data_IF_211231663424
#
_entry.id   IF_211231663424
#
_cell.length_a   1.000
_cell.length_b   1.000
_cell.length_c   1.000
_cell.angle_alpha   90.00
_cell.angle_beta   90.00
_cell.angle_gamma   90.00
#
_symmetry.space_group_name_H-M   'P 1'
#
loop_
_entity.id
_entity.type
_entity.pdbx_description
1 polymer ?
#
# COMPACT_ATOMS: atom_id res chain seq x y z
N UNK A 1 13.79 -30.03 14.49
CA UNK A 1 13.44 -30.35 16.10
C UNK A 1 14.09 -29.70 16.70
N UNK A 2 13.48 -28.68 17.45
CA UNK A 2 14.14 -28.27 19.14
C UNK A 2 13.05 -27.26 19.47
N UNK A 3 12.02 -28.44 19.69
CA UNK A 3 10.84 -27.92 20.79
C UNK A 3 11.21 -28.71 22.05
N UNK A 4 11.70 -28.27 23.03
CA UNK A 4 12.15 -28.70 24.31
C UNK A 4 13.03 -28.10 24.73
N UNK A 5 12.67 -26.99 25.85
CA UNK A 5 13.21 -26.62 27.62
C UNK A 5 12.62 -25.50 28.06
N UNK A 6 11.40 -25.23 27.63
CA UNK A 6 10.94 -23.97 28.61
C UNK A 6 9.85 -24.98 29.66
N UNK A 7 10.84 -25.72 30.56
CA UNK A 7 10.21 -25.76 31.83
C UNK A 7 8.90 -25.10 32.46
N UNK A 8 8.14 -25.52 32.65
CA UNK A 8 6.60 -25.31 33.39
C UNK A 8 7.25 -25.44 34.90
N UNK A 9 7.37 -24.24 35.35
CA UNK A 9 7.68 -23.83 36.92
C UNK A 9 8.07 -22.40 36.82
N UNK A 10 7.24 -21.45 37.46
CA UNK A 10 6.88 -21.25 38.57
C UNK A 10 5.06 -20.17 37.86
N UNK A 11 4.35 -20.74 38.67
CA UNK A 11 2.84 -19.95 38.42
C UNK A 11 2.29 -19.26 39.91
N UNK A 12 3.31 -19.40 40.83
CA UNK A 12 2.95 -19.32 42.43
C UNK A 12 3.70 -18.14 42.98
N UNK A 13 3.01 -17.09 42.65
CA UNK A 13 3.33 -15.79 43.66
C UNK A 13 2.08 -14.79 43.00
N UNK A 14 0.78 -15.37 42.88
CA UNK A 14 -0.46 -14.26 42.45
C UNK A 14 -1.70 -14.64 43.65
N UNK A 15 -1.24 -14.70 44.91
CA UNK A 15 -2.24 -14.64 45.91
C UNK A 15 -1.52 -13.84 47.12
N UNK A 16 -1.80 -12.72 46.57
CA UNK A 16 -1.93 -11.03 47.46
C UNK A 16 -2.95 -10.59 46.88
N UNK A 17 -4.00 -10.68 47.77
CA UNK A 17 -5.56 -10.65 47.70
C UNK A 17 -5.52 -9.08 46.87
N UNK A 18 -6.21 -8.76 45.41
CA UNK A 18 -6.00 -7.64 45.13
C UNK A 18 -7.93 -8.25 44.25
N UNK A 19 -8.72 -7.66 44.39
CA UNK A 19 -9.64 -7.97 43.16
C UNK A 19 -9.55 -7.69 41.88
N UNK A 20 -8.93 -8.23 41.25
CA UNK A 20 -8.45 -8.10 40.00
C UNK A 20 -9.59 -8.34 39.11
N UNK A 21 -10.73 -8.18 38.24
CA UNK A 21 -11.44 -8.71 37.74
C UNK A 21 -11.03 -9.84 36.61
N UNK A 22 -11.64 -10.90 36.70
CA UNK A 22 -11.10 -12.08 36.02
C UNK A 22 -11.40 -11.69 34.21
N UNK A 23 -12.21 -10.59 33.93
CA UNK A 23 -12.24 -10.19 32.50
C UNK A 23 -11.09 -9.55 31.82
N UNK A 24 -10.12 -8.92 32.82
CA UNK A 24 -9.24 -7.91 32.47
C UNK A 24 -7.83 -9.38 32.25
N UNK A 25 -7.66 -10.56 32.94
CA UNK A 25 -6.41 -11.07 32.68
C UNK A 25 -6.91 -11.98 31.18
N UNK A 26 -7.82 -12.14 30.64
CA UNK A 26 -8.13 -12.69 29.97
C UNK A 26 -8.10 -12.29 28.23
N UNK A 27 -8.61 -10.84 28.43
CA UNK A 27 -8.72 -9.87 27.20
C UNK A 27 -7.20 -9.17 27.09
N UNK A 28 -6.47 -9.12 27.95
CA UNK A 28 -4.77 -9.03 27.14
C UNK A 28 -4.34 -9.85 26.57
N UNK A 29 -4.20 -11.05 26.86
CA UNK A 29 -3.77 -12.04 25.90
C UNK A 29 -4.43 -12.16 23.96
N UNK A 30 -5.60 -12.07 24.24
CA UNK A 30 -6.81 -11.59 23.38
C UNK A 30 -6.14 -10.69 22.51
N UNK A 31 -6.20 -9.55 22.77
CA UNK A 31 -5.98 -8.68 22.40
C UNK A 31 -4.38 -8.22 21.83
N UNK A 32 -3.83 -8.71 22.05
CA UNK A 32 -2.24 -9.31 21.71
C UNK A 32 -2.03 -9.70 20.55
N UNK A 33 -2.76 -11.21 20.82
CA UNK A 33 -3.26 -11.70 19.42
C UNK A 33 -3.43 -11.25 18.27
N UNK A 34 -4.53 -10.23 18.40
CA UNK A 34 -5.29 -9.52 17.41
C UNK A 34 -4.29 -8.21 16.65
N UNK A 35 -3.34 -7.96 17.64
CA UNK A 35 -2.80 -6.94 16.95
C UNK A 35 -1.44 -7.58 16.02
N UNK A 36 -0.73 -8.69 16.06
CA UNK A 36 0.11 -9.29 15.77
C UNK A 36 0.06 -10.01 13.98
N UNK A 37 -1.29 -9.77 13.92
CA UNK A 37 -1.59 -10.17 12.39
C UNK A 37 -2.01 -9.40 11.55
N UNK A 38 -1.32 -8.08 11.63
CA UNK A 38 -1.30 -6.89 10.70
C UNK A 38 -0.42 -6.38 10.04
N UNK A 39 0.59 -7.25 10.06
CA UNK A 39 1.53 -7.43 8.43
C UNK A 39 1.18 -8.21 7.40
N UNK A 40 0.11 -7.98 6.70
CA UNK A 40 -0.69 -8.29 5.71
C UNK A 40 0.06 -8.14 4.23
N UNK A 41 0.87 -9.23 3.56
CA UNK A 41 1.73 -9.89 2.26
C UNK A 41 0.51 -10.24 1.82
N UNK A 42 -0.03 -9.89 0.75
CA UNK A 42 -1.57 -11.39 0.14
C UNK A 42 -0.47 -11.50 -0.70
N UNK A 43 -0.01 -13.01 -1.14
CA UNK A 43 0.34 -13.62 -2.08
C UNK A 43 -0.49 -15.38 -2.46
N UNK A 44 -0.48 -14.55 -4.38
CA UNK A 44 -1.47 -16.14 -4.63
C UNK A 44 -0.65 -16.57 -5.76
N UNK A 45 -1.37 -17.60 -6.25
CA UNK A 45 -0.51 -18.35 -7.26
C UNK A 45 -1.70 -19.17 -7.66
N UNK A 46 -2.66 -19.53 -8.93
CA UNK A 46 -3.38 -20.53 -9.30
C UNK A 46 -3.03 -21.93 -9.21
N UNK A 47 -3.77 -22.53 -8.23
CA UNK A 47 -3.73 -24.13 -8.16
C UNK A 47 -2.22 -24.61 -7.50
N UNK A 48 -2.03 -23.61 -6.51
CA UNK A 48 -0.88 -23.30 -5.10
C UNK A 48 -1.52 -23.20 -4.06
N UNK A 49 -0.93 -23.96 -3.11
CA UNK A 49 -1.63 -24.01 -1.53
C UNK A 49 -0.85 -23.51 -0.70
N UNK A 50 -1.17 -23.13 0.58
CA UNK A 50 -0.53 -22.00 1.67
C UNK A 50 0.88 -23.26 1.66
N UNK A 51 1.24 -23.91 1.50
CA UNK A 51 2.40 -24.80 1.74
C UNK A 51 3.44 -24.33 0.81
N UNK A 52 2.95 -24.65 -0.46
CA UNK A 52 3.49 -24.02 -1.66
C UNK A 52 3.91 -22.74 -1.83
N UNK A 53 3.22 -21.78 -0.91
CA UNK A 53 4.14 -20.54 -1.10
C UNK A 53 4.70 -20.14 0.53
N UNK A 54 4.36 -21.21 1.03
CA UNK A 54 5.58 -21.10 2.43
C UNK A 54 7.38 -21.56 2.04
N UNK A 55 6.91 -22.57 1.16
CA UNK A 55 8.19 -23.06 0.26
C UNK A 55 8.83 -22.35 -0.78
N UNK A 56 8.41 -21.81 -1.49
CA UNK A 56 8.58 -20.80 -2.32
C UNK A 56 9.15 -19.64 -1.22
N UNK A 57 8.74 -19.04 -0.61
CA UNK A 57 8.73 -18.22 0.48
C UNK A 57 10.27 -18.60 0.90
N UNK A 58 10.32 -19.49 1.47
CA UNK A 58 11.66 -20.12 2.51
C UNK A 58 12.84 -20.21 1.30
N UNK A 59 12.53 -20.73 -0.47
CA UNK A 59 13.75 -20.80 -1.29
C UNK A 59 13.99 -19.35 -1.66
N UNK A 60 13.27 -18.24 -1.60
CA UNK A 60 13.03 -16.87 -1.83
C UNK A 60 14.44 -15.94 -0.65
N UNK A 61 14.50 -16.63 0.97
CA UNK A 61 14.84 -15.67 1.76
C UNK A 61 16.38 -16.34 1.54
N UNK A 62 16.43 -17.31 1.20
CA UNK A 62 18.28 -17.89 0.97
C UNK A 62 18.92 -16.60 1.18
N UNK A 63 19.84 -16.42 2.12
CA UNK A 63 21.12 -15.38 1.83
C UNK A 63 21.12 -13.92 2.23
N UNK A 64 19.73 -14.09 3.05
CA UNK A 64 19.46 -12.91 4.07
C UNK A 64 18.70 -11.52 2.21
N UNK A 65 17.85 -11.74 1.98
CA UNK A 65 17.93 -11.01 0.85
C UNK A 65 16.66 -9.86 1.48
N UNK A 66 16.73 -8.93 1.00
CA UNK A 66 15.37 -7.75 0.99
C UNK A 66 14.35 -8.28 1.28
N UNK A 67 13.08 -7.88 1.85
CA UNK A 67 11.84 -7.90 1.42
C UNK A 67 11.74 -7.69 -0.10
N UNK A 68 12.14 -6.66 -0.55
CA UNK A 68 11.61 -6.61 -2.29
C UNK A 68 12.19 -7.49 -2.74
N UNK A 69 13.67 -8.14 -2.72
CA UNK A 69 14.19 -8.90 -3.26
C UNK A 69 13.57 -10.45 -3.18
N UNK A 70 13.01 -10.53 -2.03
CA UNK A 70 11.92 -11.84 -1.66
C UNK A 70 10.96 -11.81 -2.57
N UNK A 71 10.24 -10.62 -2.81
CA UNK A 71 8.81 -10.01 -3.99
C UNK A 71 9.35 -10.66 -5.03
N UNK A 72 10.43 -10.14 -5.47
CA UNK A 72 10.69 -10.26 -6.72
C UNK A 72 10.86 -11.63 -6.87
N UNK A 73 11.39 -12.81 -6.42
CA UNK A 73 11.78 -13.60 -6.78
C UNK A 73 10.78 -14.61 -6.47
N UNK A 74 9.56 -14.31 -5.85
CA UNK A 74 7.93 -15.21 -6.11
C UNK A 74 7.25 -14.41 -7.51
N UNK A 75 7.63 -12.72 -7.74
CA UNK A 75 6.73 -12.80 -8.73
C UNK A 75 7.68 -13.73 -10.00
N UNK A 76 8.54 -13.81 -9.90
CA UNK A 76 9.75 -14.59 -10.96
C UNK A 76 9.01 -15.97 -10.90
N UNK A 77 8.98 -16.71 -9.85
CA UNK A 77 8.38 -17.79 -9.70
C UNK A 77 6.63 -18.30 -10.24
N UNK A 78 5.93 -16.94 -10.57
CA UNK A 78 4.59 -16.88 -10.82
C UNK A 78 3.55 -16.91 -9.65
N UNK A 79 4.56 -16.26 -8.45
CA UNK A 79 3.34 -15.50 -7.24
C UNK A 79 3.10 -13.85 -8.23
N UNK A 80 1.45 -13.88 -7.32
CA UNK A 80 0.80 -12.40 -7.21
C UNK A 80 1.50 -11.83 -6.12
N UNK A 81 2.65 -11.10 -5.80
CA UNK A 81 2.35 -10.47 -4.51
C UNK A 81 2.25 -9.10 -3.77
N UNK A 82 0.78 -8.95 -3.26
CA UNK A 82 0.62 -7.98 -3.12
C UNK A 82 0.49 -7.43 -1.35
N UNK A 83 1.72 -6.08 -1.31
CA UNK A 83 1.49 -5.42 0.11
C UNK A 83 0.28 -5.21 0.46
N UNK A 84 -0.24 -5.53 1.31
CA UNK A 84 -1.77 -4.37 2.10
C UNK A 84 -1.63 -3.06 2.86
N UNK A 85 -0.31 -3.33 2.76
CA UNK A 85 0.33 -1.63 3.34
C UNK A 85 0.49 -0.53 2.30
N UNK A 86 0.75 -1.39 1.21
CA UNK A 86 0.73 -0.38 0.02
C UNK A 86 -0.69 -0.05 -0.88
N UNK A 87 -1.45 -0.67 -0.56
CA UNK A 87 -2.80 -0.65 -0.92
C UNK A 87 -3.25 1.24 -0.97
N UNK A 88 -3.08 1.53 -2.29
CA UNK A 88 -3.85 2.86 -2.38
C UNK A 88 -5.36 3.15 -2.16
N UNK A 89 -5.17 4.31 -0.57
CA UNK A 89 -6.35 4.73 -0.64
C UNK A 89 -7.73 4.41 -1.69
N UNK A 90 -6.98 5.48 -2.10
CA UNK A 90 -7.71 6.09 -3.50
C UNK A 90 -8.25 5.12 -4.56
N UNK A 91 -7.54 3.85 -4.32
CA UNK A 91 -7.77 3.26 -5.85
C UNK A 91 -9.03 2.85 -6.29
N UNK A 92 -10.06 2.96 -5.51
CA UNK A 92 -11.74 2.86 -5.65
C UNK A 92 -12.55 3.90 -6.32
N UNK A 93 -11.59 4.88 -6.26
CA UNK A 93 -12.28 6.20 -7.09
C UNK A 93 -11.19 6.29 -8.25
N UNK A 94 -11.54 6.60 -9.65
CA UNK A 94 -10.94 6.72 -10.57
C UNK A 94 -10.53 8.30 -11.16
N UNK A 95 -9.25 8.02 -11.05
CA UNK A 95 -8.77 9.40 -11.60
C UNK A 95 -8.88 10.44 -12.69
N UNK A 96 -9.28 11.14 -12.80
CA UNK A 96 -9.88 12.52 -14.01
C UNK A 96 -8.93 12.28 -15.14
N UNK A 97 -8.56 11.83 -16.06
CA UNK A 97 -8.03 11.44 -16.97
C UNK A 97 -6.91 13.00 -17.37
N UNK A 98 -7.84 14.01 -17.22
CA UNK A 98 -7.31 15.19 -17.69
C UNK A 98 -6.64 16.47 -16.71
N UNK A 99 -6.33 15.52 -15.72
CA UNK A 99 -5.21 16.43 -14.68
C UNK A 99 -4.04 15.77 -14.37
N UNK A 100 -3.74 14.60 -14.39
CA UNK A 100 -2.62 14.08 -14.87
C UNK A 100 -1.47 14.95 -15.71
N UNK A 101 -0.48 15.31 -14.66
CA UNK A 101 0.51 16.39 -15.51
C UNK A 101 1.15 15.36 -16.73
N UNK A 102 0.62 16.48 -18.11
CA UNK A 102 1.04 15.72 -19.14
C UNK A 102 2.70 15.40 -18.69
N UNK A 103 2.97 14.52 -19.07
CA UNK A 103 4.64 13.62 -18.75
C UNK A 103 4.69 12.29 -19.36
N UNK A 104 4.57 11.38 -20.78
CA UNK A 104 4.83 10.42 -21.06
C UNK A 104 3.32 9.38 -21.33
N UNK A 105 2.76 9.71 -22.50
CA UNK A 105 2.65 8.41 -23.35
C UNK A 105 3.13 9.15 -24.73
N UNK A 106 3.94 8.28 -24.86
CA UNK A 106 4.43 8.59 -26.12
C UNK A 106 4.90 7.40 -26.79
N UNK A 107 4.16 6.71 -27.90
CA UNK A 107 4.20 6.08 -28.72
C UNK A 107 5.13 4.81 -29.07
N UNK A 108 4.10 3.05 -28.73
CA UNK A 108 4.55 2.06 -29.85
C UNK A 108 3.22 2.34 -30.78
N UNK A 109 3.84 2.32 -32.02
CA UNK A 109 3.34 2.27 -32.85
C UNK A 109 4.49 2.43 -34.04
N UNK A 110 4.58 1.62 -34.70
CA UNK A 110 5.44 1.52 -36.09
C UNK A 110 7.20 2.23 -36.71
N UNK A 111 7.48 1.20 -36.98
CA UNK A 111 8.46 1.36 -37.50
C UNK A 111 9.58 0.17 -38.04
N UNK A 112 8.95 -0.96 -38.88
CA UNK A 112 10.06 -1.75 -39.34
C UNK A 112 10.78 -0.75 -40.74
N UNK A 113 11.64 -1.16 -40.42
CA UNK A 113 12.21 -1.68 -42.19
C UNK A 113 13.77 -0.98 -41.98
N UNK A 114 14.83 -2.22 -43.08
CA UNK A 114 16.44 -2.19 -42.16
C UNK A 114 16.74 -0.83 -43.36
N UNK A 115 17.93 -0.62 -43.00
CA UNK A 115 19.21 -1.48 -44.02
C UNK A 115 20.60 0.21 -43.44
N UNK A 116 21.61 -0.43 -43.82
CA UNK A 116 23.13 -0.82 -43.04
C UNK A 116 24.00 0.89 -43.90
N UNK A 117 24.71 1.24 -43.29
CA UNK A 117 26.53 1.87 -43.51
C UNK A 117 27.04 2.10 -42.10
N UNK A 118 27.59 1.59 -41.97
CA UNK A 118 29.93 1.32 -41.28
C UNK A 118 30.37 3.05 -41.41
N UNK A 119 30.93 3.21 -40.10
CA UNK A 119 32.23 3.91 -40.18
C UNK A 119 32.45 4.28 -39.13
N UNK A 120 33.59 4.44 -37.68
CA UNK A 120 34.21 5.13 -37.08
C UNK A 120 34.24 4.98 -35.63
N UNK A 121 35.53 3.86 -34.98
CA UNK A 121 35.97 4.03 -33.63
C UNK A 121 36.74 5.15 -32.96
N UNK A 122 37.04 5.34 -31.75
CA UNK A 122 36.83 4.72 -30.64
C UNK A 122 36.29 5.82 -29.33
N UNK A 123 36.18 5.76 -28.23
CA UNK A 123 36.67 5.59 -26.91
C UNK A 123 35.43 6.69 -26.38
N UNK A 124 34.80 5.98 -25.13
CA UNK A 124 35.28 6.25 -23.92
C UNK A 124 34.33 5.59 -22.44
N UNK A 125 35.11 5.29 -21.54
CA UNK A 125 35.26 4.03 -21.55
C UNK A 125 33.90 4.13 -20.22
N UNK A 126 33.24 2.64 -20.26
CA UNK A 126 31.84 2.57 -19.67
C UNK A 126 32.08 3.07 -17.96
N UNK A 127 31.15 3.60 -17.21
CA UNK A 127 30.27 3.58 -16.08
C UNK A 127 28.90 3.22 -16.36
N UNK A 128 28.81 2.19 -16.44
CA UNK A 128 27.37 1.27 -15.98
C UNK A 128 27.02 1.17 -14.89
N UNK A 129 26.53 2.13 -14.16
CA UNK A 129 25.21 1.90 -13.42
C UNK A 129 24.10 0.83 -14.12
N UNK A 130 23.97 0.12 -13.50
CA UNK A 130 22.71 -0.81 -13.32
C UNK A 130 21.35 0.15 -13.26
N UNK A 131 20.72 0.71 -14.26
CA UNK A 131 19.56 1.22 -14.23
C UNK A 131 18.38 1.07 -13.84
N UNK A 132 18.08 1.27 -12.76
CA UNK A 132 16.89 1.29 -12.19
C UNK A 132 15.87 0.40 -12.73
N UNK A 133 14.89 -0.64 -12.30
CA UNK A 133 14.04 -0.78 -13.24
C UNK A 133 12.70 0.27 -13.05
N UNK A 134 12.37 0.58 -13.80
CA UNK A 134 11.05 1.73 -13.76
C UNK A 134 10.33 1.69 -12.48
N UNK A 135 10.55 2.99 -11.68
CA UNK A 135 9.96 3.26 -10.69
C UNK A 135 8.11 3.24 -11.29
N UNK A 136 7.23 2.39 -10.88
CA UNK A 136 5.95 3.33 -10.85
C UNK A 136 5.81 4.06 -10.76
N UNK A 137 4.82 4.87 -11.22
CA UNK A 137 4.30 6.52 -11.32
C UNK A 137 4.40 6.73 -10.13
N UNK A 138 4.72 7.97 -9.57
CA UNK A 138 4.58 8.41 -8.31
C UNK A 138 3.55 9.36 -7.97
N UNK A 139 2.42 8.93 -7.66
CA UNK A 139 0.98 9.60 -7.39
C UNK A 139 0.75 10.43 -6.46
N UNK A 140 0.30 11.64 -7.05
CA UNK A 140 0.37 13.10 -6.72
C UNK A 140 -0.55 13.46 -5.73
N UNK A 141 -0.19 13.60 -4.51
CA UNK A 141 -1.44 14.22 -3.54
C UNK A 141 -2.18 15.39 -3.70
N UNK A 142 -1.64 16.05 -5.06
CA UNK A 142 -2.67 17.28 -6.08
C UNK A 142 -3.34 16.50 -7.37
N UNK A 143 -3.35 14.98 -7.25
CA UNK A 143 -4.01 14.49 -8.18
C UNK A 143 -5.88 14.66 -8.09
N UNK A 144 -6.79 14.98 -9.17
CA UNK A 144 -7.88 15.31 -8.84
C UNK A 144 -8.96 14.24 -8.84
N UNK A 145 -9.98 14.41 -8.21
CA UNK A 145 -10.67 13.25 -8.84
C UNK A 145 -12.09 13.79 -7.92
N UNK A 146 -13.55 13.42 -8.78
CA UNK A 146 -14.35 13.84 -9.13
C UNK A 146 -15.21 12.65 -8.08
N UNK A 147 -16.01 13.64 -6.92
CA UNK A 147 -16.74 13.03 -5.90
C UNK A 147 -17.84 13.69 -6.01
N UNK A 148 -18.98 12.96 -6.23
CA UNK A 148 -20.25 13.37 -6.36
C UNK A 148 -21.14 13.50 -4.87
N UNK A 149 -20.60 12.63 -4.19
CA UNK A 149 -21.24 12.29 -2.98
C UNK A 149 -20.12 11.71 -1.68
N UNK A 150 -20.64 12.19 -0.60
CA UNK A 150 -19.53 12.01 0.92
C UNK A 150 -20.79 11.36 1.68
N UNK A 151 -20.16 10.21 2.35
CA UNK A 151 -20.73 9.43 3.39
C UNK A 151 -19.68 8.73 4.66
N UNK A 152 -20.48 9.33 5.85
CA UNK A 152 -19.82 8.75 6.93
C UNK A 152 -21.28 8.19 7.83
N UNK A 153 -21.19 7.18 8.35
CA UNK A 153 -21.84 6.73 9.40
C UNK A 153 -22.43 7.42 10.50
N UNK A 154 -23.74 8.63 10.44
CA UNK A 154 -24.57 8.77 11.50
C UNK A 154 -23.73 10.58 11.55
N UNK A 155 -23.12 10.78 10.93
CA UNK A 155 -22.89 12.40 10.27
C UNK A 155 -23.52 13.07 9.07
N UNK A 156 -23.82 14.34 8.69
CA UNK A 156 -24.52 14.81 8.21
C UNK A 156 -23.41 16.09 7.53
N UNK A 157 -24.41 17.29 7.20
CA UNK A 157 -23.73 18.44 5.81
C UNK A 157 -22.79 19.22 7.06
N UNK A 158 -22.98 19.12 8.36
CA UNK A 158 -22.31 20.36 9.02
C UNK A 158 -21.02 19.14 9.61
N UNK A 159 -20.95 18.32 9.62
CA UNK A 159 -19.89 17.71 10.07
C UNK A 159 -18.86 17.20 9.18
N UNK A 160 -19.35 17.07 8.14
CA UNK A 160 -18.75 16.86 6.59
C UNK A 160 -17.61 18.98 6.24
N UNK A 161 -18.48 19.53 6.11
CA UNK A 161 -18.07 20.82 6.15
C UNK A 161 -16.76 20.88 7.31
N UNK A 162 -17.16 20.73 8.38
CA UNK A 162 -16.11 20.46 9.64
C UNK A 162 -15.19 19.48 9.39
N UNK A 163 -14.93 18.29 8.77
CA UNK A 163 -14.30 17.47 8.83
C UNK A 163 -13.11 17.87 6.76
N UNK A 164 -14.03 18.52 6.49
CA UNK A 164 -13.16 18.95 4.97
C UNK A 164 -12.39 20.54 5.85
N UNK A 165 -12.85 21.36 6.61
CA UNK A 165 -11.65 22.48 6.93
C UNK A 165 -10.95 22.09 8.12
N UNK A 166 -11.15 21.02 8.36
CA UNK A 166 -9.90 20.52 9.18
C UNK A 166 -8.85 19.97 8.56
N UNK A 167 -9.31 18.71 6.90
CA UNK A 167 -8.31 18.15 6.27
C UNK A 167 -7.97 19.34 5.47
N UNK A 168 -8.48 20.55 4.91
CA UNK A 168 -7.40 21.64 4.48
C UNK A 168 -6.47 22.74 5.24
N UNK A 169 -6.96 22.54 6.72
CA UNK A 169 -6.29 23.11 7.92
C UNK A 169 -4.92 22.30 7.87
N UNK A 170 -5.00 21.11 7.94
CA UNK A 170 -3.81 20.43 7.82
C UNK A 170 -3.16 20.26 6.56
N UNK A 171 -3.39 19.80 5.58
CA UNK A 171 -2.95 19.71 3.95
C UNK A 171 -2.79 21.22 3.64
N UNK A 172 -3.32 22.32 3.75
CA UNK A 172 -3.60 23.53 3.24
C UNK A 172 -4.73 23.97 2.10
N UNK A 173 -4.49 25.14 1.93
CA UNK A 173 -5.61 25.68 0.70
C UNK A 173 -5.25 25.19 -0.30
N UNK A 174 -4.59 24.33 -0.98
CA UNK A 174 -4.44 23.82 -2.28
C UNK A 174 -4.92 22.73 -2.71
N UNK A 175 -5.23 22.11 -1.17
CA UNK A 175 -6.29 20.59 -0.97
C UNK A 175 -8.03 21.25 -1.33
N UNK A 176 -8.36 22.64 -1.16
CA UNK A 176 -9.38 22.95 -0.91
C UNK A 176 -10.29 22.20 -1.85
N UNK A 177 -11.70 21.46 -1.67
CA UNK A 177 -12.40 21.09 -3.10
C UNK A 177 -13.50 22.27 -3.37
N UNK A 178 -13.39 22.11 -4.92
CA UNK A 178 -14.07 22.60 -5.29
C UNK A 178 -15.27 22.36 -5.41
N UNK A 179 -16.23 23.45 -5.46
CA UNK A 179 -17.65 23.40 -4.53
C UNK A 179 -18.36 23.40 -5.82
N UNK A 180 -18.19 23.73 -7.20
CA UNK A 180 -18.72 24.15 -8.25
C UNK A 180 -18.14 22.91 -9.34
N UNK A 181 -17.46 22.06 -9.16
CA UNK A 181 -16.80 21.54 -10.12
C UNK A 181 -16.78 19.90 -9.09
N UNK A 182 -17.31 19.71 -7.99
CA UNK A 182 -17.12 18.58 -6.93
C UNK A 182 -15.60 17.65 -7.25
N UNK A 183 -14.30 18.71 -7.90
CA UNK A 183 -13.38 17.93 -8.09
C UNK A 183 -12.67 18.47 -5.99
N UNK A 184 -11.98 16.92 -6.04
CA UNK A 184 -11.32 17.09 -4.55
C UNK A 184 -9.55 16.22 -4.67
N UNK A 185 -8.66 16.71 -3.87
CA UNK A 185 -7.47 16.22 -4.28
C UNK A 185 -6.93 15.00 -3.64
N UNK A 186 -6.00 13.65 -4.13
CA UNK A 186 -5.84 12.98 -3.89
C UNK A 186 -5.64 13.14 -1.66
N UNK A 187 -4.96 14.39 -1.47
CA UNK A 187 -4.47 14.24 -0.17
C UNK A 187 -5.81 14.98 0.46
N UNK A 188 -6.87 15.20 -0.12
CA UNK A 188 -8.02 15.33 1.07
C UNK A 188 -8.52 14.05 1.00
N UNK A 189 -8.81 13.51 0.09
CA UNK A 189 -9.37 11.83 -0.30
C UNK A 189 -8.71 11.05 1.05
N UNK A 190 -7.41 11.08 1.44
CA UNK A 190 -6.71 10.22 2.16
C UNK A 190 -6.79 10.79 3.58
N UNK A 191 -6.69 12.32 3.68
CA UNK A 191 -7.42 12.88 5.21
C UNK A 191 -9.01 12.60 5.39
N UNK A 192 -9.77 12.93 4.67
CA UNK A 192 -11.32 12.13 5.14
C UNK A 192 -10.96 11.00 5.31
N UNK A 193 -10.39 9.99 4.83
CA UNK A 193 -10.74 8.86 4.75
C UNK A 193 -10.21 8.40 6.16
N UNK A 194 -9.55 9.02 6.80
CA UNK A 194 -8.42 9.44 8.47
C UNK A 194 -9.79 9.55 8.86
N UNK A 195 -10.59 10.05 8.28
CA UNK A 195 -11.72 10.62 9.71
C UNK A 195 -12.87 9.83 9.54
N UNK A 196 -13.09 8.60 8.48
CA UNK A 196 -13.93 7.82 8.70
C UNK A 196 -15.01 8.53 7.74
N UNK A 197 -14.84 9.28 6.59
CA UNK A 197 -15.22 9.75 5.64
C UNK A 197 -15.40 8.92 4.11
N UNK A 198 -16.28 8.74 3.30
CA UNK A 198 -15.83 8.02 1.74
C UNK A 198 -16.36 8.40 0.87
N UNK A 199 -15.82 9.17 -0.35
CA UNK A 199 -16.78 9.85 -1.65
C UNK A 199 -16.83 8.45 -2.34
N UNK A 200 -18.18 9.04 -3.16
CA UNK A 200 -18.84 8.13 -4.47
C UNK A 200 -17.95 8.93 -5.59
N UNK A 201 -17.27 8.49 -6.78
CA UNK A 201 -16.60 8.87 -7.67
C UNK A 201 -18.49 8.60 -8.34
N UNK A 202 -17.98 9.53 -9.10
CA UNK A 202 -19.15 9.20 -10.59
C UNK A 202 -18.71 8.10 -11.39
N UNK A 203 -19.23 7.69 -12.04
CA UNK A 203 -19.06 6.31 -13.00
C UNK A 203 -18.81 6.89 -14.14
#
# INVERSE_FOLDING_TARGET
MLCEHLSYKEFDDVNKGEDIPMKKVLLVPLLACLLLSACGEFSYKRGATAADLEKSRDACKANGMSDAAVKKCLEDQGWFVHDLSDMDPVAVLMPNEDNRSSGSQGDVAAAAAATMVESGTPASTASTTPDGAPAAPVKSMTDKFKVTSWWKRGAGRTELADATNQCVAELGEEHRPDPVTQYTTRGLLICMRKSGWYGLASK
#
